data_IF_797383582329
#
_entry.id   IF_797383582329
#
_cell.length_a   1.000
_cell.length_b   1.000
_cell.length_c   1.000
_cell.angle_alpha   90.00
_cell.angle_beta   90.00
_cell.angle_gamma   90.00
#
_symmetry.space_group_name_H-M   'P 1'
#
loop_
_entity.id
_entity.type
_entity.pdbx_description
1 polymer ?
#
# COMPACT_ATOMS: atom_id res chain seq x y z
N UNK A 1 48.48 28.00 6.16
CA UNK A 1 48.80 28.86 7.30
C UNK A 1 48.40 27.90 8.96
N UNK A 2 49.39 27.39 9.24
CA UNK A 2 49.61 26.58 10.70
C UNK A 2 49.00 27.13 12.13
N UNK A 3 48.33 26.46 12.73
CA UNK A 3 47.96 26.59 14.29
C UNK A 3 47.48 25.22 14.52
N UNK A 4 47.85 24.27 14.73
CA UNK A 4 48.86 23.78 16.07
C UNK A 4 47.46 23.11 17.22
N UNK A 5 47.92 21.82 17.83
CA UNK A 5 47.41 21.08 18.54
C UNK A 5 47.06 21.51 20.13
N UNK A 6 46.18 21.44 20.57
CA UNK A 6 46.71 21.42 22.42
C UNK A 6 45.24 20.28 22.73
N UNK A 7 46.27 19.37 23.50
CA UNK A 7 45.82 18.20 23.86
C UNK A 7 45.27 18.39 25.39
N UNK A 8 44.41 18.25 26.17
CA UNK A 8 43.95 18.38 27.46
C UNK A 8 43.67 17.13 27.81
N UNK A 9 43.90 16.64 28.98
CA UNK A 9 43.75 15.48 30.02
C UNK A 9 42.49 15.52 30.07
N UNK A 10 42.33 13.37 29.53
CA UNK A 10 40.83 12.80 29.37
C UNK A 10 40.88 12.47 30.68
N UNK A 11 40.16 13.18 31.79
CA UNK A 11 39.59 12.64 33.12
C UNK A 11 38.54 11.23 32.59
N UNK A 12 38.83 10.29 33.61
CA UNK A 12 38.33 9.32 33.82
C UNK A 12 36.60 9.50 33.61
N UNK A 13 36.09 9.93 34.00
CA UNK A 13 34.61 10.23 34.14
C UNK A 13 33.66 10.54 32.21
N UNK A 14 34.72 11.14 31.82
CA UNK A 14 34.86 10.98 30.23
C UNK A 14 34.61 9.73 29.45
N UNK A 15 34.94 8.54 30.15
CA UNK A 15 35.40 7.54 29.59
C UNK A 15 34.11 6.42 29.71
N UNK A 16 33.13 6.56 31.03
CA UNK A 16 31.43 6.37 31.30
C UNK A 16 31.01 7.06 30.71
N UNK A 17 30.83 7.79 30.12
CA UNK A 17 29.89 8.83 29.71
C UNK A 17 29.92 8.81 27.79
N UNK A 18 31.05 8.12 27.18
CA UNK A 18 31.56 7.67 26.59
C UNK A 18 30.41 6.68 25.78
N UNK A 19 31.48 5.68 27.17
CA UNK A 19 30.28 4.09 27.17
C UNK A 19 28.90 3.89 27.11
N UNK A 20 28.36 5.16 28.24
CA UNK A 20 27.01 4.96 28.39
C UNK A 20 26.29 5.58 26.82
N UNK A 21 26.85 6.96 26.39
CA UNK A 21 26.67 7.56 25.07
C UNK A 21 26.29 6.42 24.21
N UNK A 22 27.61 5.23 24.08
CA UNK A 22 27.51 4.42 22.67
C UNK A 22 26.90 3.03 23.04
N UNK A 23 26.53 3.12 24.08
CA UNK A 23 25.46 1.94 24.88
C UNK A 23 23.96 2.51 24.74
N UNK A 24 23.65 3.77 24.43
CA UNK A 24 22.46 4.25 24.72
C UNK A 24 22.11 4.37 23.27
N UNK A 25 22.83 4.94 22.29
CA UNK A 25 22.93 5.02 20.35
C UNK A 25 22.91 3.35 20.39
N UNK A 26 23.28 2.48 20.66
CA UNK A 26 23.43 1.13 20.64
C UNK A 26 22.00 0.72 20.74
N UNK A 27 21.62 0.94 22.12
CA UNK A 27 20.36 0.50 22.34
C UNK A 27 19.12 1.52 21.49
N UNK A 28 19.66 2.55 21.45
CA UNK A 28 18.46 3.44 20.71
C UNK A 28 18.63 3.09 19.34
N UNK A 29 19.58 2.52 18.62
CA UNK A 29 19.45 1.91 17.15
C UNK A 29 18.78 0.16 17.46
N UNK A 30 19.15 -0.52 18.25
CA UNK A 30 18.39 -1.75 18.54
C UNK A 30 16.81 -1.35 18.63
N UNK A 31 16.52 -0.24 19.32
CA UNK A 31 15.30 -0.16 19.79
C UNK A 31 14.59 0.69 18.39
N UNK A 32 14.98 1.41 17.36
CA UNK A 32 14.69 1.44 15.90
C UNK A 32 15.01 0.87 15.22
N UNK A 33 15.26 -0.61 15.23
CA UNK A 33 15.13 -2.25 14.54
C UNK A 33 13.27 -2.55 15.09
N UNK A 34 12.58 -2.24 15.55
CA UNK A 34 10.94 -2.17 15.77
C UNK A 34 10.17 -1.34 15.18
N UNK A 35 10.49 -0.33 14.24
CA UNK A 35 10.01 0.14 14.07
C UNK A 35 9.13 -0.10 12.71
N UNK A 36 7.79 -0.04 12.26
CA UNK A 36 6.94 -0.68 11.26
C UNK A 36 6.95 0.01 9.96
N UNK A 37 8.07 -0.43 9.59
CA UNK A 37 8.62 0.64 8.53
C UNK A 37 8.86 -0.51 7.24
N UNK A 38 7.74 0.49 6.01
CA UNK A 38 7.27 -0.71 4.76
C UNK A 38 8.99 -0.36 4.01
N UNK A 39 9.86 -1.54 3.88
CA UNK A 39 11.37 -1.92 3.15
C UNK A 39 10.62 -2.69 2.21
N UNK A 40 11.77 -3.20 1.31
CA UNK A 40 11.90 -4.16 0.75
C UNK A 40 12.63 -5.28 1.16
N UNK A 41 12.43 -6.97 1.11
CA UNK A 41 13.23 -7.61 1.81
C UNK A 41 12.87 -7.75 3.24
N UNK A 42 12.15 -6.96 3.37
CA UNK A 42 10.96 -7.72 4.69
C UNK A 42 10.16 -8.40 4.78
N UNK A 43 9.55 -8.98 6.02
CA UNK A 43 9.07 -10.38 5.78
C UNK A 43 7.43 -10.05 6.23
N UNK A 44 6.71 -10.05 6.13
CA UNK A 44 5.04 -10.13 6.37
C UNK A 44 4.44 -11.18 6.38
N UNK A 45 3.49 -11.65 7.39
CA UNK A 45 2.96 -13.11 7.67
C UNK A 45 1.36 -12.58 7.01
N UNK A 46 1.14 -13.49 5.05
CA UNK A 46 0.19 -13.34 4.84
C UNK A 46 -0.51 -14.65 5.02
N UNK A 47 -0.05 -15.49 5.38
CA UNK A 47 -0.96 -16.87 5.61
C UNK A 47 -1.54 -16.92 6.80
N UNK A 48 -1.38 -16.62 7.67
CA UNK A 48 -2.16 -16.32 9.01
C UNK A 48 -2.91 -15.02 8.82
N UNK A 49 -3.22 -14.36 8.22
CA UNK A 49 -4.00 -12.87 8.30
C UNK A 49 -4.56 -12.99 6.79
N UNK A 50 -4.84 -14.42 6.05
CA UNK A 50 -5.68 -14.40 4.89
C UNK A 50 -6.99 -14.25 4.72
N UNK A 51 -7.60 -13.11 4.07
CA UNK A 51 -8.75 -12.42 4.10
C UNK A 51 -8.89 -11.67 5.54
N UNK A 52 -8.35 -11.16 6.19
CA UNK A 52 -8.03 -10.44 7.41
C UNK A 52 -6.74 -8.93 7.21
N UNK A 53 -6.09 -9.52 6.23
CA UNK A 53 -4.79 -8.15 5.72
C UNK A 53 -5.06 -7.10 6.07
N UNK A 54 -6.25 -7.04 5.85
CA UNK A 54 -6.59 -4.82 5.92
C UNK A 54 -6.70 -4.66 7.05
N UNK A 55 -6.53 -5.47 8.33
CA UNK A 55 -6.05 -5.06 9.58
C UNK A 55 -4.62 -5.00 10.18
N UNK A 56 -3.64 -5.64 9.30
CA UNK A 56 -2.33 -6.05 9.59
C UNK A 56 -1.53 -4.40 8.52
N UNK A 57 -2.30 -4.58 7.37
CA UNK A 57 -1.94 -3.61 6.34
C UNK A 57 -3.01 -2.95 5.66
N UNK A 58 -2.39 -1.44 6.14
CA UNK A 58 -3.27 -0.12 5.50
C UNK A 58 -3.92 -0.25 4.08
N UNK A 59 -4.50 -0.63 3.40
CA UNK A 59 -4.74 -0.82 2.05
C UNK A 59 -6.51 -0.20 1.70
N UNK A 60 -7.52 0.70 2.64
CA UNK A 60 -7.97 1.53 2.44
C UNK A 60 -8.29 2.48 3.85
N UNK A 61 -8.64 3.75 2.48
CA UNK A 61 -9.14 5.10 3.51
C UNK A 61 -9.67 4.92 4.98
N UNK A 62 -8.92 5.04 6.17
CA UNK A 62 -9.62 5.27 7.46
C UNK A 62 -9.39 6.62 7.59
N UNK A 63 -10.52 7.16 8.68
CA UNK A 63 -10.80 8.34 9.27
C UNK A 63 -9.98 8.44 10.48
N UNK A 64 -8.92 8.30 10.62
CA UNK A 64 -8.05 7.84 11.47
C UNK A 64 -6.81 8.80 11.37
N UNK A 65 -6.12 8.99 12.48
CA UNK A 65 -4.76 10.25 12.77
C UNK A 65 -3.42 9.09 12.67
N UNK A 66 -3.44 8.03 12.27
CA UNK A 66 -2.37 6.98 12.63
C UNK A 66 -1.83 6.75 11.18
N UNK A 67 -0.18 6.73 11.23
CA UNK A 67 0.67 7.01 10.43
C UNK A 67 1.19 5.80 9.86
N UNK A 68 0.48 4.47 10.23
CA UNK A 68 1.44 3.03 9.76
C UNK A 68 0.85 2.63 8.39
N UNK A 69 2.38 2.23 8.42
CA UNK A 69 1.69 1.26 6.57
C UNK A 69 0.93 -0.27 6.87
N UNK A 70 2.19 -0.79 7.82
CA UNK A 70 1.71 -2.06 8.83
C UNK A 70 1.69 -1.91 10.42
N UNK A 71 0.71 -2.72 10.99
CA UNK A 71 0.35 -2.75 12.12
C UNK A 71 1.13 -3.28 12.78
N UNK A 72 1.79 -4.50 12.21
CA UNK A 72 2.64 -5.45 12.86
C UNK A 72 3.99 -5.26 12.77
N UNK A 73 4.80 -5.30 13.65
CA UNK A 73 6.44 -5.18 12.75
C UNK A 73 6.50 -6.18 11.69
N UNK A 74 7.39 -5.79 10.86
CA UNK A 74 7.87 -6.56 9.80
C UNK A 74 9.27 -6.90 9.98
N UNK A 75 9.28 -7.90 9.72
CA UNK A 75 10.76 -8.56 10.06
C UNK A 75 11.69 -8.82 8.70
N UNK A 76 13.37 -7.77 9.18
CA UNK A 76 14.52 -8.35 8.40
C UNK A 76 15.05 -9.85 8.44
N UNK A 77 14.39 -10.05 7.09
CA UNK A 77 14.90 -12.40 7.55
C UNK A 77 16.72 -12.00 6.07
N UNK A 78 16.82 -10.67 5.62
CA UNK A 78 18.10 -11.26 4.75
C UNK A 78 19.09 -10.05 5.12
N UNK A 79 20.11 -10.01 4.95
CA UNK A 79 21.52 -9.04 5.04
C UNK A 79 21.58 -8.39 4.01
N UNK A 80 22.12 -6.62 4.03
CA UNK A 80 22.67 -6.29 3.26
C UNK A 80 21.50 -6.20 2.16
N UNK A 81 20.34 -6.43 1.88
CA UNK A 81 19.50 -6.31 1.12
C UNK A 81 18.99 -5.14 0.00
N UNK A 82 19.64 -4.31 0.96
CA UNK A 82 19.24 -2.94 0.39
C UNK A 82 20.46 -2.79 -0.83
N UNK A 83 21.74 -3.31 -1.22
CA UNK A 83 22.14 -3.55 -2.08
C UNK A 83 21.90 -4.16 -3.36
N UNK A 84 20.53 -4.86 -3.45
CA UNK A 84 19.72 -5.48 -4.30
C UNK A 84 18.73 -4.36 -4.32
N UNK A 85 18.55 -3.43 -3.79
CA UNK A 85 17.39 -2.65 -4.02
C UNK A 85 18.06 -1.52 -5.43
N UNK A 86 16.71 -1.11 -6.28
CA UNK A 86 16.96 -0.22 -7.49
C UNK A 86 16.49 0.84 -7.11
N UNK A 87 17.04 1.49 -6.35
CA UNK A 87 16.79 3.15 -6.00
C UNK A 87 16.25 3.81 -7.19
N UNK A 88 14.87 4.19 -7.13
CA UNK A 88 13.76 4.33 -8.43
C UNK A 88 14.99 5.53 -9.22
N UNK A 89 15.39 5.20 -10.33
CA UNK A 89 16.01 6.89 -10.93
C UNK A 89 15.40 8.13 -11.33
N UNK A 90 15.75 9.30 -10.64
CA UNK A 90 15.04 10.24 -9.81
C UNK A 90 14.59 10.90 -11.32
N UNK A 91 13.10 10.70 -11.90
CA UNK A 91 12.32 10.74 -12.86
C UNK A 91 12.46 12.69 -12.93
N UNK A 92 12.90 12.79 -14.30
CA UNK A 92 13.26 14.90 -14.48
C UNK A 92 11.69 14.50 -14.25
N UNK A 93 10.99 15.59 -13.49
CA UNK A 93 9.66 15.91 -13.32
C UNK A 93 9.57 16.95 -14.76
N UNK A 94 8.93 16.55 -15.85
CA UNK A 94 8.52 16.84 -16.61
C UNK A 94 7.38 16.92 -16.58
N UNK A 95 6.40 16.96 -15.61
CA UNK A 95 4.67 17.16 -15.95
C UNK A 95 4.89 17.86 -14.13
N UNK A 96 3.75 18.56 -14.21
CA UNK A 96 3.02 18.94 -12.73
C UNK A 96 2.98 17.96 -11.81
N UNK A 97 2.40 16.73 -12.53
CA UNK A 97 1.87 15.72 -11.67
C UNK A 97 2.51 14.42 -12.46
N UNK A 98 2.94 13.63 -11.66
CA UNK A 98 3.54 12.11 -12.08
C UNK A 98 2.45 11.56 -11.19
N UNK A 99 1.42 10.98 -11.82
CA UNK A 99 0.51 10.39 -11.55
C UNK A 99 -0.40 9.42 -12.20
N UNK A 100 -1.35 8.54 -12.44
CA UNK A 100 -2.16 7.43 -12.82
C UNK A 100 -3.76 7.58 -12.89
N UNK A 101 -4.07 7.58 -13.69
CA UNK A 101 -5.68 7.84 -14.03
C UNK A 101 -6.06 6.54 -14.51
N UNK A 102 -7.26 6.30 -13.59
CA UNK A 102 -7.91 4.75 -14.43
C UNK A 102 -8.94 5.04 -14.53
N UNK A 103 -10.19 4.92 -14.77
CA UNK A 103 -11.47 4.21 -15.05
C UNK A 103 -11.94 2.79 -15.68
N UNK A 104 -12.51 2.02 -14.89
CA UNK A 104 -12.32 0.33 -14.74
C UNK A 104 -13.98 0.29 -14.55
N UNK A 105 -14.11 -0.13 -16.02
CA UNK A 105 -15.58 -0.59 -15.84
C UNK A 105 -16.11 -2.15 -15.92
N UNK A 106 -16.67 -2.32 -14.61
CA UNK A 106 -16.53 -3.71 -14.10
C UNK A 106 -18.23 -4.67 -13.96
N UNK A 107 -18.37 -5.59 -14.32
CA UNK A 107 -19.82 -6.21 -14.31
C UNK A 107 -20.36 -6.73 -13.31
N UNK A 108 -19.54 -6.81 -12.21
CA UNK A 108 -20.13 -7.38 -11.15
C UNK A 108 -18.97 -6.88 -9.86
N UNK A 109 -19.61 -6.99 -8.32
CA UNK A 109 -18.49 -7.01 -7.16
C UNK A 109 -17.26 -7.84 -7.54
N UNK A 110 -16.75 -8.83 -8.02
CA UNK A 110 -16.03 -9.56 -7.99
C UNK A 110 -15.31 -8.64 -8.80
N UNK A 111 -15.30 -8.18 -10.15
CA UNK A 111 -14.51 -7.58 -10.85
C UNK A 111 -14.17 -5.89 -10.32
N UNK A 112 -15.17 -5.68 -9.85
CA UNK A 112 -15.29 -4.15 -8.98
C UNK A 112 -13.80 -4.79 -7.54
N UNK A 113 -13.56 -5.85 -6.80
CA UNK A 113 -12.57 -5.80 -6.25
C UNK A 113 -11.43 -6.40 -6.76
N UNK A 114 -11.37 -6.56 -7.84
CA UNK A 114 -10.14 -6.63 -8.58
C UNK A 114 -9.29 -5.93 -9.57
N UNK A 115 -10.22 -5.25 -9.80
CA UNK A 115 -10.11 -3.64 -9.78
C UNK A 115 -9.54 -2.72 -9.02
N UNK A 116 -10.17 -2.81 -8.08
CA UNK A 116 -9.49 -1.48 -6.58
C UNK A 116 -8.44 -2.57 -6.12
N UNK A 117 -8.45 -4.22 -6.45
CA UNK A 117 -6.62 -4.47 -5.59
C UNK A 117 -5.99 -5.14 -6.45
N UNK A 118 -5.79 -4.26 -7.74
CA UNK A 118 -4.79 -4.60 -8.99
C UNK A 118 -3.53 -4.84 -8.59
N UNK A 119 -2.87 -3.08 -8.23
CA UNK A 119 -1.33 -3.50 -7.85
C UNK A 119 -1.02 -4.22 -6.85
N UNK A 120 -2.13 -4.90 -6.13
CA UNK A 120 -1.61 -5.61 -5.07
C UNK A 120 -0.89 -7.18 -5.37
N UNK A 121 -0.10 -7.65 -5.70
CA UNK A 121 0.17 -9.02 -6.06
C UNK A 121 1.19 -9.97 -4.96
N UNK A 122 0.44 -11.11 -4.70
CA UNK A 122 1.60 -12.11 -3.67
C UNK A 122 2.01 -13.15 -4.84
N UNK A 123 2.80 -14.00 -4.39
CA UNK A 123 3.45 -15.00 -4.74
C UNK A 123 2.22 -16.43 -4.64
N UNK A 124 1.79 -17.05 -5.75
CA UNK A 124 1.33 -18.32 -5.87
C UNK A 124 -0.54 -17.65 -5.29
N UNK A 125 -0.71 -16.63 -4.99
CA UNK A 125 -2.37 -16.25 -4.61
C UNK A 125 -3.01 -15.72 -6.01
N UNK A 126 -3.77 -16.61 -6.90
CA UNK A 126 -4.14 -15.88 -7.91
C UNK A 126 -4.70 -14.88 -7.70
N UNK A 127 -5.96 -14.62 -6.58
CA UNK A 127 -6.85 -13.59 -6.20
C UNK A 127 -6.13 -12.43 -5.35
N UNK A 128 -5.45 -12.29 -5.44
CA UNK A 128 -4.57 -10.74 -4.32
C UNK A 128 -5.90 -10.26 -3.45
N UNK A 129 -7.24 -9.69 -4.19
CA UNK A 129 -8.05 -9.38 -3.31
C UNK A 129 -8.82 -9.64 -2.13
N UNK A 130 -8.58 -11.38 -2.44
CA UNK A 130 -9.53 -12.26 -1.05
C UNK A 130 -8.74 -12.34 -0.26
N UNK A 131 -7.46 -11.75 -0.07
CA UNK A 131 -6.43 -11.94 1.20
C UNK A 131 -6.71 -11.03 2.00
N UNK A 132 -7.61 -9.58 1.03
CA UNK A 132 -7.82 -8.25 2.13
C UNK A 132 -9.22 -8.55 3.08
N UNK A 133 -10.46 -8.89 1.66
CA UNK A 133 -11.54 -9.15 1.71
C UNK A 133 -12.72 -10.13 2.01
N UNK A 134 -11.92 -11.60 2.65
CA UNK A 134 -12.26 -12.46 2.57
C UNK A 134 -13.20 -12.50 3.80
N UNK A 135 -13.02 -12.05 4.50
CA UNK A 135 -13.28 -12.03 5.91
C UNK A 135 -14.03 -10.54 6.14
N UNK A 136 -14.50 -9.62 5.08
CA UNK A 136 -15.22 -8.47 5.23
C UNK A 136 -16.29 -8.87 5.10
N UNK A 137 -17.43 -8.35 6.42
CA UNK A 137 -18.90 -8.21 6.18
C UNK A 137 -19.20 -6.86 4.55
N UNK A 138 -20.39 -7.65 4.60
CA UNK A 138 -21.32 -6.40 3.63
C UNK A 138 -21.20 -4.85 4.12
N UNK A 139 -21.29 -4.71 5.07
CA UNK A 139 -21.29 -3.10 5.68
C UNK A 139 -19.91 -2.78 5.39
N UNK A 140 -18.84 -3.58 6.08
CA UNK A 140 -17.65 -2.69 5.67
C UNK A 140 -17.22 -2.78 4.51
N UNK A 141 -17.29 -3.85 3.75
CA UNK A 141 -17.18 -3.59 2.64
C UNK A 141 -17.98 -2.30 1.33
N UNK A 142 -19.07 -2.22 1.67
CA UNK A 142 -19.77 -0.80 1.32
C UNK A 142 -19.03 0.78 1.58
N UNK A 143 -18.76 0.15 3.17
CA UNK A 143 -18.04 1.78 3.95
C UNK A 143 -16.76 1.90 3.35
N UNK A 144 -15.83 0.78 2.82
CA UNK A 144 -14.40 0.48 2.44
C UNK A 144 -14.50 1.30 0.65
N UNK A 145 -15.62 1.19 -0.05
CA UNK A 145 -15.65 1.36 -1.63
C UNK A 145 -16.67 2.74 -1.25
N UNK A 146 -17.04 2.85 -0.46
CA UNK A 146 -17.75 4.68 -0.49
C UNK A 146 -18.59 4.42 -0.60
N UNK A 147 -20.01 3.36 -0.84
CA UNK A 147 -21.20 2.81 -1.34
C UNK A 147 -22.10 2.36 -0.56
N UNK A 148 -23.41 2.12 -0.89
CA UNK A 148 -24.15 1.98 0.33
C UNK A 148 -24.18 0.30 0.65
N UNK A 149 -24.36 -0.40 1.59
CA UNK A 149 -24.32 -1.50 1.75
C UNK A 149 -25.86 -1.95 0.58
N UNK A 150 -26.71 -1.73 0.33
CA UNK A 150 -27.33 -2.16 -0.42
C UNK A 150 -27.91 -2.11 -2.21
N UNK A 151 -26.04 -1.68 -2.28
CA UNK A 151 -25.38 -1.67 -3.75
C UNK A 151 -24.18 -2.46 -3.92
N UNK A 152 -23.77 -4.09 -2.84
CA UNK A 152 -22.80 -4.97 -2.37
C UNK A 152 -23.59 -5.91 -2.84
N UNK A 153 -24.75 -6.13 -2.51
CA UNK A 153 -25.88 -7.19 -2.67
C UNK A 153 -26.72 -7.30 -4.05
N UNK A 154 -26.70 -7.81 -5.33
CA UNK A 154 -27.68 -7.83 -6.08
C UNK A 154 -26.68 -7.30 -7.57
N UNK A 155 -27.85 -7.19 -8.88
CA UNK A 155 -27.40 -7.23 -9.99
C UNK A 155 -26.84 -5.83 -10.31
N UNK A 156 -25.69 -5.11 -10.16
CA UNK A 156 -25.25 -3.76 -9.75
C UNK A 156 -23.85 -3.98 -11.09
N UNK A 157 -23.44 -3.15 -11.70
CA UNK A 157 -22.67 -2.92 -12.23
C UNK A 157 -22.11 -1.58 -11.65
N UNK A 158 -20.69 -1.46 -11.68
CA UNK A 158 -19.85 -0.51 -11.15
C UNK A 158 -19.00 0.21 -11.76
N UNK A 159 -18.44 1.63 -11.66
CA UNK A 159 -16.90 1.94 -12.67
C UNK A 159 -16.39 2.98 -11.33
N UNK A 160 -15.03 1.99 -11.70
CA UNK A 160 -13.86 2.33 -10.60
C UNK A 160 -13.16 3.38 -11.29
N UNK A 161 -13.18 4.50 -10.73
CA UNK A 161 -12.47 6.01 -10.92
C UNK A 161 -11.21 5.89 -10.11
N UNK A 162 -9.86 6.09 -10.31
CA UNK A 162 -9.02 6.57 -9.37
C UNK A 162 -7.79 7.21 -9.73
N UNK A 163 -7.53 7.73 -9.33
CA UNK A 163 -6.28 8.86 -9.29
C UNK A 163 -5.33 8.70 -8.39
N UNK A 164 -4.30 8.39 -9.13
CA UNK A 164 -3.11 8.00 -7.82
C UNK A 164 -1.94 9.12 -8.59
N UNK A 165 -1.40 9.73 -7.41
CA UNK A 165 0.16 10.22 -7.30
C UNK A 165 1.43 9.64 -6.83
N UNK A 166 2.41 8.72 -7.36
CA UNK A 166 2.91 8.17 -7.06
C UNK A 166 4.23 9.15 -6.17
N UNK A 167 4.72 9.09 -4.89
CA UNK A 167 5.74 9.16 -4.50
C UNK A 167 7.12 8.60 -4.69
N UNK A 168 7.21 6.94 -3.88
CA UNK A 168 8.55 6.57 -3.79
C UNK A 168 8.20 5.18 -4.29
N UNK A 169 8.98 4.60 -4.76
CA UNK A 169 9.12 3.30 -5.89
C UNK A 169 10.36 2.44 -4.89
N UNK A 170 10.41 0.78 -4.31
CA UNK A 170 11.44 0.59 -4.60
C UNK A 170 11.20 -1.13 -5.33
N UNK A 171 12.24 -1.48 -5.47
CA UNK A 171 12.24 -2.69 -6.13
C UNK A 171 13.25 -3.74 -5.90
N UNK A 172 13.05 -4.73 -5.81
CA UNK A 172 14.83 -5.81 -5.29
C UNK A 172 14.83 -5.92 -6.87
N UNK A 173 16.11 -6.40 -7.07
CA UNK A 173 16.25 -6.84 -8.03
C UNK A 173 16.39 -8.66 -7.97
N UNK A 174 16.88 -9.74 -9.14
CA UNK A 174 16.56 -11.31 -8.51
C UNK A 174 17.71 -11.23 -7.27
N UNK A 175 17.20 -11.74 -6.39
CA UNK A 175 17.84 -12.11 -5.06
C UNK A 175 18.94 -13.50 -5.52
N UNK A 176 20.04 -13.16 -5.34
CA UNK A 176 21.18 -14.31 -5.22
C UNK A 176 20.81 -15.56 -4.67
N UNK A 177 20.65 -16.77 -4.91
CA UNK A 177 20.89 -17.88 -4.42
C UNK A 177 21.55 -17.98 -2.76
N UNK A 178 22.87 -17.68 -2.75
CA UNK A 178 23.44 -17.67 -1.55
C UNK A 178 23.39 -16.47 -1.08
N UNK A 179 21.70 -15.65 -0.71
CA UNK A 179 22.06 -14.14 -0.09
C UNK A 179 21.90 -14.86 1.39
N UNK A 180 22.70 -13.70 2.01
CA UNK A 180 23.28 -13.60 3.58
C UNK A 180 21.91 -13.76 3.95
N UNK A 181 21.44 -14.58 5.23
CA UNK A 181 20.30 -14.49 5.94
C UNK A 181 20.43 -14.00 7.61
N UNK A 182 19.53 -13.48 8.07
CA UNK A 182 20.31 -12.98 9.41
C UNK A 182 20.12 -13.66 10.60
N UNK A 183 20.91 -13.67 11.19
CA UNK A 183 21.70 -15.60 12.34
C UNK A 183 20.59 -15.92 12.99
N UNK A 184 19.31 -14.87 13.41
CA UNK A 184 18.49 -14.69 14.32
C UNK A 184 17.50 -15.38 13.98
N UNK A 185 17.51 -15.15 12.04
CA UNK A 185 16.33 -16.49 11.69
C UNK A 185 17.33 -17.70 10.96
N UNK A 186 18.15 -17.97 10.92
CA UNK A 186 18.86 -19.16 10.22
C UNK A 186 19.17 -20.43 11.79
N UNK A 187 19.37 -19.75 12.67
CA UNK A 187 19.35 -20.50 14.09
C UNK A 187 17.88 -21.25 13.84
N UNK A 188 16.47 -20.29 13.97
CA UNK A 188 15.60 -20.49 14.07
C UNK A 188 15.00 -21.41 12.77
N UNK A 189 15.41 -21.21 11.35
CA UNK A 189 15.39 -22.35 10.49
C UNK A 189 16.24 -23.66 10.50
N UNK A 190 17.11 -23.35 11.58
CA UNK A 190 18.07 -24.36 11.93
C UNK A 190 17.55 -25.22 12.84
N UNK A 191 16.46 -25.13 13.92
CA UNK A 191 15.80 -25.23 15.02
C UNK A 191 14.22 -25.87 14.76
N UNK A 192 13.78 -25.33 13.19
CA UNK A 192 12.57 -25.65 13.08
C UNK A 192 12.60 -27.19 11.86
N UNK A 193 12.00 -28.06 13.00
CA UNK A 193 11.53 -29.64 12.44
C UNK A 193 11.01 -29.41 10.81
N UNK A 194 11.46 -30.32 9.96
CA UNK A 194 10.66 -30.22 8.82
C UNK A 194 9.64 -31.26 9.09
N UNK A 195 8.35 -30.86 8.76
CA UNK A 195 7.18 -32.18 9.48
C UNK A 195 6.64 -31.86 10.28
N UNK A 196 7.22 -31.06 11.62
CA UNK A 196 6.21 -31.03 12.91
C UNK A 196 5.37 -29.66 12.41
N UNK A 197 4.01 -29.70 12.44
CA UNK A 197 2.80 -28.53 11.82
C UNK A 197 3.32 -27.40 12.86
N UNK A 198 3.58 -27.60 14.02
CA UNK A 198 3.81 -26.69 14.73
C UNK A 198 4.93 -25.97 15.12
N UNK A 199 6.07 -26.38 14.70
CA UNK A 199 7.31 -25.89 14.77
C UNK A 199 7.07 -24.96 13.41
N UNK A 200 6.93 -25.24 12.34
CA UNK A 200 6.81 -24.45 11.09
C UNK A 200 5.63 -23.42 11.00
N UNK A 201 4.48 -23.77 11.81
CA UNK A 201 3.23 -22.43 12.29
C UNK A 201 4.24 -21.52 13.37
N UNK A 202 4.75 -21.77 14.34
CA UNK A 202 5.64 -20.68 14.93
C UNK A 202 6.84 -19.75 14.14
N UNK A 203 7.20 -20.77 13.56
CA UNK A 203 8.15 -19.99 12.37
C UNK A 203 7.51 -19.01 11.57
N UNK A 204 6.65 -19.27 11.00
CA UNK A 204 5.63 -18.55 9.95
C UNK A 204 5.03 -17.32 10.81
N UNK A 205 4.66 -17.17 11.63
CA UNK A 205 3.81 -16.99 12.57
C UNK A 205 5.23 -15.57 13.56
N UNK A 206 6.65 -15.84 13.65
CA UNK A 206 7.63 -14.85 14.16
C UNK A 206 8.33 -14.07 12.86
N UNK A 207 8.33 -15.41 11.94
CA UNK A 207 9.09 -14.94 10.73
C UNK A 207 8.32 -14.05 9.41
N UNK A 208 7.16 -14.21 9.10
CA UNK A 208 6.49 -14.14 7.98
C UNK A 208 6.65 -15.35 7.26
N UNK A 209 5.96 -15.17 6.56
CA UNK A 209 5.65 -16.37 5.32
C UNK A 209 5.96 -15.42 3.97
N UNK A 210 6.29 -14.22 3.51
CA UNK A 210 6.76 -13.59 2.30
C UNK A 210 7.37 -12.56 2.59
N UNK A 211 8.32 -11.94 1.60
CA UNK A 211 9.07 -10.65 1.60
C UNK A 211 8.45 -9.80 1.15
N UNK A 212 8.58 -8.19 0.87
CA UNK A 212 8.58 -7.24 0.05
C UNK A 212 9.71 -7.37 -0.84
N UNK A 213 8.76 -7.96 -2.46
CA UNK A 213 10.04 -8.06 -3.04
C UNK A 213 9.58 -6.02 -3.85
N UNK A 214 8.90 -5.52 -3.66
CA UNK A 214 8.66 -4.12 -4.06
C UNK A 214 7.39 -3.56 -3.54
N UNK A 215 7.14 -2.42 -3.73
CA UNK A 215 6.12 -1.32 -3.19
C UNK A 215 5.88 0.20 -4.34
N UNK A 216 5.02 0.76 -4.12
CA UNK A 216 5.13 2.00 -4.78
C UNK A 216 4.43 2.78 -3.44
N UNK A 217 4.69 3.77 -2.80
CA UNK A 217 3.83 4.83 -2.09
C UNK A 217 3.63 5.79 -2.96
N UNK A 218 2.39 6.25 -2.18
CA UNK A 218 1.97 7.54 -3.04
C UNK A 218 0.34 8.26 -2.30
N UNK A 219 -0.26 8.91 -3.08
CA UNK A 219 -1.35 9.39 -2.50
C UNK A 219 -2.50 9.08 -3.73
N UNK A 220 -3.78 8.92 -3.35
CA UNK A 220 -4.70 8.09 -4.38
C UNK A 220 -6.33 8.30 -4.01
N UNK A 221 -6.92 8.99 -4.89
CA UNK A 221 -8.27 9.09 -4.61
C UNK A 221 -9.14 8.10 -5.58
N UNK A 222 -10.05 7.54 -5.07
CA UNK A 222 -11.12 6.73 -5.57
C UNK A 222 -12.49 7.48 -5.42
N UNK A 223 -13.37 6.99 -6.31
CA UNK A 223 -14.72 6.50 -6.42
C UNK A 223 -15.77 5.39 -7.18
N UNK A 224 -16.32 5.22 -6.69
CA UNK A 224 -17.03 3.85 -6.93
C UNK A 224 -18.40 4.60 -7.44
N UNK A 225 -18.59 4.52 -8.96
CA UNK A 225 -20.15 4.53 -9.18
C UNK A 225 -20.99 3.22 -9.67
N UNK A 226 -22.57 3.38 -9.61
CA UNK A 226 -23.19 2.06 -9.73
C UNK A 226 -24.45 2.18 -10.41
N UNK A 227 -24.19 1.61 -11.03
CA UNK A 227 -25.53 1.35 -12.27
C UNK A 227 -25.92 0.03 -12.87
N UNK A 228 -27.10 0.90 -13.22
CA UNK A 228 -27.98 -0.82 -13.80
C UNK A 228 -27.20 -1.03 -14.45
N UNK A 229 -27.60 -2.31 -15.12
CA UNK A 229 -26.99 -3.38 -16.17
C UNK A 229 -27.49 -2.58 -17.51
N UNK A 230 -28.53 -1.80 -18.02
CA UNK A 230 -29.17 -1.90 -19.23
C UNK A 230 -28.23 -0.33 -19.56
N UNK A 231 -28.02 0.66 -18.58
CA UNK A 231 -27.41 2.26 -18.57
C UNK A 231 -26.34 1.46 -18.62
N UNK A 232 -25.12 0.81 -17.51
CA UNK A 232 -23.93 0.76 -17.52
C UNK A 232 -23.69 0.16 -18.79
N UNK A 233 -24.30 -0.66 -19.60
CA UNK A 233 -23.51 -1.46 -20.87
C UNK A 233 -23.81 -0.44 -22.55
N UNK A 234 -24.85 0.42 -22.24
CA UNK A 234 -24.75 1.84 -23.42
C UNK A 234 -23.53 2.39 -22.81
N UNK A 235 -23.08 2.85 -22.17
CA UNK A 235 -22.33 3.33 -21.68
C UNK A 235 -20.79 2.54 -21.76
N UNK A 236 -20.31 1.23 -21.64
CA UNK A 236 -19.95 0.19 -21.67
C UNK A 236 -18.98 0.67 -23.04
N UNK A 237 -20.39 0.20 -24.05
CA UNK A 237 -20.39 0.17 -24.93
C UNK A 237 -19.44 1.67 -25.85
N UNK A 238 -20.05 2.73 -25.80
CA UNK A 238 -19.65 4.23 -26.25
C UNK A 238 -18.04 4.14 -25.81
N UNK A 239 -18.04 3.86 -25.03
CA UNK A 239 -16.56 4.12 -24.04
C UNK A 239 -15.26 3.22 -24.59
N UNK A 240 -16.21 1.85 -25.59
CA UNK A 240 -15.18 1.01 -26.26
C UNK A 240 -15.11 1.43 -27.54
N UNK A 241 -16.14 1.96 -28.11
CA UNK A 241 -15.80 2.06 -29.65
C UNK A 241 -15.38 3.82 -29.96
N UNK A 242 -15.71 4.61 -29.10
CA UNK A 242 -14.49 6.10 -29.27
C UNK A 242 -13.75 6.16 -28.08
N UNK A 243 -13.12 5.37 -27.15
CA UNK A 243 -11.92 5.70 -26.35
C UNK A 243 -12.88 6.93 -25.45
N UNK A 244 -12.08 6.93 -24.28
CA UNK A 244 -12.20 7.87 -22.96
C UNK A 244 -11.73 9.38 -23.63
N UNK A 245 -10.88 9.22 -24.19
CA UNK A 245 -10.73 10.68 -24.82
C UNK A 245 -11.05 11.12 -25.37
N UNK A 246 -12.35 10.96 -26.74
CA UNK A 246 -13.03 10.91 -27.56
C UNK A 246 -14.46 11.32 -27.17
N UNK A 247 -14.89 10.99 -26.12
CA UNK A 247 -15.76 11.49 -25.61
C UNK A 247 -16.08 13.10 -24.97
N UNK A 248 -17.46 13.35 -25.40
CA UNK A 248 -17.40 15.33 -25.35
C UNK A 248 -17.68 15.03 -23.26
N UNK A 249 -16.89 15.95 -22.65
CA UNK A 249 -16.68 16.28 -21.31
C UNK A 249 -18.29 16.32 -20.74
N UNK A 250 -19.22 17.17 -21.53
CA UNK A 250 -20.71 16.71 -21.14
C UNK A 250 -21.29 15.91 -21.26
N UNK A 251 -20.86 15.18 -21.84
CA UNK A 251 -21.59 13.03 -22.24
C UNK A 251 -21.16 12.82 -20.97
N UNK A 252 -19.58 13.03 -20.98
CA UNK A 252 -18.87 12.05 -19.33
C UNK A 252 -19.48 12.73 -18.09
N UNK A 253 -19.96 14.15 -18.05
CA UNK A 253 -20.35 14.57 -16.37
C UNK A 253 -21.72 13.88 -16.83
N UNK A 254 -22.71 14.02 -17.68
CA UNK A 254 -24.18 13.36 -18.04
C UNK A 254 -24.03 12.01 -17.30
N UNK A 255 -23.16 11.29 -18.01
CA UNK A 255 -23.03 9.39 -17.70
C UNK A 255 -22.58 9.12 -16.27
N UNK A 256 -22.08 10.23 -15.17
CA UNK A 256 -21.80 9.93 -14.59
C UNK A 256 -22.70 10.82 -12.82
N UNK A 257 -23.61 11.43 -13.48
CA UNK A 257 -24.54 11.87 -13.09
C UNK A 257 -25.41 11.59 -11.90
N UNK A 258 -26.16 11.69 -10.90
CA UNK A 258 -27.50 11.05 -10.68
C UNK A 258 -28.32 10.65 -11.12
N UNK A 259 -28.36 11.35 -12.51
CA UNK A 259 -29.74 10.82 -13.26
C UNK A 259 -29.25 9.74 -14.14
N UNK A 260 -28.01 8.93 -14.14
CA UNK A 260 -27.31 8.12 -14.71
C UNK A 260 -26.88 6.77 -13.38
N UNK A 261 -26.36 7.39 -12.68
CA UNK A 261 -25.80 6.56 -11.97
C UNK A 261 -26.91 6.07 -10.77
N UNK A 262 -26.85 5.03 -10.25
CA UNK A 262 -27.77 4.69 -9.26
C UNK A 262 -27.57 5.16 -7.87
N UNK A 263 -26.45 5.28 -8.07
CA UNK A 263 -25.53 5.48 -6.65
C UNK A 263 -24.22 6.37 -7.11
N UNK A 264 -23.49 7.27 -6.60
CA UNK A 264 -22.81 7.70 -6.43
C UNK A 264 -22.20 7.82 -5.28
N UNK A 265 -20.54 6.96 -5.11
CA UNK A 265 -19.69 7.19 -4.14
C UNK A 265 -19.59 7.92 -3.58
N UNK A 266 -19.22 8.30 -2.52
CA UNK A 266 -18.68 9.27 -1.72
C UNK A 266 -16.73 8.47 -2.35
N UNK A 267 -16.33 10.13 -2.68
CA UNK A 267 -14.45 10.13 -2.89
C UNK A 267 -13.98 9.51 -1.33
N UNK A 268 -13.04 8.79 -1.90
CA UNK A 268 -12.08 8.13 -0.36
C UNK A 268 -10.68 8.77 -1.23
N UNK A 269 -9.99 9.16 -0.16
CA UNK A 269 -8.56 9.90 0.13
C UNK A 269 -7.99 9.00 1.13
N UNK A 270 -6.82 8.08 -0.43
CA UNK A 270 -5.69 8.28 0.70
C UNK A 270 -4.09 8.86 0.70
N UNK A 271 -3.77 9.22 1.65
CA UNK A 271 -2.62 9.88 1.93
C UNK A 271 -1.39 9.12 2.64
N UNK A 272 -0.70 9.27 2.23
CA UNK A 272 0.89 9.33 3.14
C UNK A 272 0.76 10.17 3.98
N UNK A 273 1.20 10.08 5.29
CA UNK A 273 0.48 10.65 6.57
C UNK A 273 1.65 12.03 6.71
N UNK A 274 2.38 12.54 6.27
CA UNK A 274 3.85 13.37 5.89
C UNK A 274 3.24 15.01 5.23
N UNK A 275 1.76 14.94 4.98
CA UNK A 275 1.36 15.96 3.90
C UNK A 275 -0.26 16.12 3.95
N UNK A 276 -0.46 16.98 4.94
CA UNK A 276 -2.08 17.84 4.79
C UNK A 276 -2.41 19.12 4.13
N UNK A 277 -1.45 19.83 3.51
CA UNK A 277 -1.39 20.49 2.63
C UNK A 277 -1.80 20.08 1.49
N UNK A 278 -1.73 18.42 0.68
CA UNK A 278 -2.39 18.29 -0.35
C UNK A 278 -3.94 18.33 -0.46
N UNK A 279 -4.57 17.94 0.34
CA UNK A 279 -5.81 17.40 0.20
C UNK A 279 -6.31 18.50 -0.16
N UNK A 280 -6.34 19.84 0.11
CA UNK A 280 -6.69 21.28 -0.14
C UNK A 280 -6.56 21.38 -1.88
N UNK A 281 -5.23 20.62 -2.56
CA UNK A 281 -5.12 20.95 -3.91
C UNK A 281 -5.70 19.97 -4.93
N UNK A 282 -5.43 18.23 -4.40
CA UNK A 282 -6.72 17.72 -4.95
C UNK A 282 -8.17 17.83 -4.80
N UNK A 283 -8.85 18.24 -3.71
CA UNK A 283 -9.81 18.98 -3.80
C UNK A 283 -10.49 19.66 -4.96
N UNK A 284 -9.71 20.56 -4.70
CA UNK A 284 -9.47 21.79 -5.58
C UNK A 284 -9.11 21.85 -7.30
N UNK A 285 -8.82 20.79 -7.70
CA UNK A 285 -8.31 20.83 -8.70
C UNK A 285 -9.15 19.39 -9.90
N UNK A 286 -9.94 19.05 -8.53
CA UNK A 286 -11.20 17.59 -9.11
C UNK A 286 -12.41 17.98 -8.40
N UNK A 287 -12.73 18.72 -8.25
CA UNK A 287 -14.28 19.34 -7.76
C UNK A 287 -15.03 19.86 -9.14
N UNK A 288 -14.31 19.14 -10.62
CA UNK A 288 -14.46 19.15 -11.95
C UNK A 288 -16.21 17.64 -11.66
N UNK A 289 -16.04 16.81 -10.46
CA UNK A 289 -16.70 15.56 -10.58
C UNK A 289 -17.88 15.96 -9.08
N UNK A 290 -17.75 16.84 -8.09
CA UNK A 290 -18.48 16.77 -7.56
C UNK A 290 -19.67 18.22 -7.30
N UNK A 291 -19.38 19.30 -8.07
CA UNK A 291 -20.02 20.24 -8.72
C UNK A 291 -19.72 20.35 -9.87
N UNK A 292 -20.64 20.24 -10.58
CA UNK A 292 -21.29 20.41 -12.66
C UNK A 292 -22.42 19.90 -12.29
#
# INVERSE_FOLDING_TARGET
MVYCFCLKVISIGVMVRIVTALLVVALCRAATALDSELGVGKAINIFMRYGYLSICMRVVPRNDTESWVFREPTVSVFRDVDKFSVAPKPRQAKTLFDGDFHMEFCDNLKQLLQAYFRDFSFERLERPWRAFTAGWPTDIMARNLGINSSFINGDHCYVLVRVSRFRETAKLNELPKNIAIEDVVLEAIQDANIGDTVSIADFIRKYGSHYIASYVTGNSLYQVFVFSRSVYSRIKERVKAKGITDIPVSDMNNYFSPFFAEHVGAVKVWTVPTDSQILSYIFLSYDLFTFA
#
